data_IF_846611358220
#
_entry.id   IF_846611358220
#
_cell.length_a   1.000
_cell.length_b   1.000
_cell.length_c   1.000
_cell.angle_alpha   90.00
_cell.angle_beta   90.00
_cell.angle_gamma   90.00
#
_symmetry.space_group_name_H-M   'P 1'
#
loop_
_entity.id
_entity.type
_entity.pdbx_description
1 polymer ?
#
# COMPACT_ATOMS: atom_id res chain seq x y z
N UNK A 1 4.15 13.84 0.23
CA UNK A 1 4.09 14.48 -0.73
C UNK A 1 2.65 14.10 -1.38
N UNK A 2 2.48 15.99 -1.55
CA UNK A 2 0.54 15.89 -1.63
C UNK A 2 -0.11 15.03 -2.51
N UNK A 3 0.93 15.17 -4.23
CA UNK A 3 0.36 14.07 -4.77
C UNK A 3 0.57 12.43 -5.08
N UNK A 4 1.27 11.95 -3.76
CA UNK A 4 1.01 10.52 -3.57
C UNK A 4 -0.45 10.38 -2.75
N UNK A 5 0.14 11.08 -2.10
CA UNK A 5 -1.39 10.69 -0.75
C UNK A 5 -3.24 10.66 -1.47
N UNK A 6 -3.16 12.28 -2.27
CA UNK A 6 -4.37 12.38 -3.59
C UNK A 6 -4.44 10.94 -4.38
N UNK A 7 -2.77 10.45 -5.16
CA UNK A 7 -3.32 8.92 -5.82
C UNK A 7 -4.12 7.90 -4.68
N UNK A 8 -3.15 7.99 -3.66
CA UNK A 8 -3.60 6.46 -2.63
C UNK A 8 -4.87 6.63 -2.28
N UNK A 9 -5.28 7.97 -2.33
CA UNK A 9 -7.17 7.66 -1.95
C UNK A 9 -8.03 7.87 -3.04
N UNK A 10 -7.61 8.18 -4.08
CA UNK A 10 -8.25 7.78 -5.47
C UNK A 10 -8.05 6.53 -5.65
N UNK A 11 -7.35 5.68 -5.43
CA UNK A 11 -7.04 4.25 -5.28
C UNK A 11 -8.26 3.63 -4.81
N UNK A 12 -8.48 4.05 -3.44
CA UNK A 12 -8.89 3.95 -2.58
C UNK A 12 -11.02 4.27 -2.93
N UNK A 13 -10.85 4.92 -3.16
CA UNK A 13 -12.10 5.63 -3.76
C UNK A 13 -12.77 4.57 -5.24
N UNK A 14 -11.68 4.41 -6.12
CA UNK A 14 -12.22 3.42 -7.04
C UNK A 14 -12.42 2.48 -6.64
N UNK A 15 -11.61 1.94 -5.79
CA UNK A 15 -11.92 0.08 -5.38
C UNK A 15 -13.02 0.46 -4.73
N UNK A 16 -13.56 1.22 -3.32
CA UNK A 16 -14.56 1.31 -3.34
C UNK A 16 -16.14 1.48 -4.10
N UNK A 17 -15.84 2.34 -4.94
CA UNK A 17 -17.04 2.52 -6.08
C UNK A 17 -17.28 1.08 -6.52
N UNK A 18 -16.35 0.69 -7.38
CA UNK A 18 -16.75 -0.84 -8.00
C UNK A 18 -16.31 -2.19 -7.30
N UNK A 19 -15.93 -2.14 -6.55
CA UNK A 19 -15.59 -3.29 -5.66
C UNK A 19 -15.34 -3.35 -4.07
N UNK A 20 -17.30 -3.09 -3.51
CA UNK A 20 -17.25 -2.67 -2.02
C UNK A 20 -16.75 -3.63 -1.13
N UNK A 21 -17.01 -4.80 -1.40
CA UNK A 21 -16.19 -5.74 -0.75
C UNK A 21 -14.53 -5.39 -0.31
N UNK A 22 -14.07 -5.27 -0.96
CA UNK A 22 -12.35 -5.00 -1.16
C UNK A 22 -12.35 -3.97 -0.65
N UNK A 23 -12.77 -2.71 -0.81
CA UNK A 23 -12.84 -1.57 -0.07
C UNK A 23 -13.09 -1.55 1.79
N UNK A 24 -13.93 -2.53 1.86
CA UNK A 24 -14.30 -2.74 3.48
C UNK A 24 -13.27 -3.81 4.12
N UNK A 25 -12.28 -4.49 3.22
CA UNK A 25 -11.16 -4.92 3.80
C UNK A 25 -9.49 -3.71 3.71
N UNK A 26 -9.97 -2.90 2.76
CA UNK A 26 -9.20 -1.91 2.82
C UNK A 26 -9.16 -0.99 3.71
N UNK A 27 -10.29 -0.66 4.51
CA UNK A 27 -10.54 0.14 5.78
C UNK A 27 -9.90 -0.01 7.16
N UNK A 28 -9.49 -1.54 6.98
CA UNK A 28 -8.54 -2.10 8.22
C UNK A 28 -6.96 -2.02 7.32
N UNK A 29 -6.63 -1.48 6.42
CA UNK A 29 -5.83 -1.47 6.23
C UNK A 29 -4.57 0.01 5.76
N UNK A 30 -3.46 0.50 5.71
CA UNK A 30 -2.59 1.38 5.26
C UNK A 30 -2.13 1.16 4.21
N UNK A 31 -3.00 2.56 2.93
CA UNK A 31 -2.61 1.76 1.34
C UNK A 31 -1.90 3.33 0.97
N UNK A 32 -0.52 3.41 0.73
CA UNK A 32 0.48 4.13 0.26
C UNK A 32 1.04 3.69 -1.07
N UNK A 33 1.35 5.07 -1.68
CA UNK A 33 2.37 5.01 -2.97
C UNK A 33 3.63 5.31 -3.03
N UNK A 34 4.29 3.95 -3.82
CA UNK A 34 5.73 4.31 -3.39
C UNK A 34 6.07 4.53 -4.50
N UNK A 35 7.28 5.39 -5.03
CA UNK A 35 7.70 6.39 -6.03
C UNK A 35 9.23 5.32 -5.75
N UNK A 36 9.44 5.04 -6.99
CA UNK A 36 11.11 4.18 -6.89
C UNK A 36 11.54 4.86 -8.27
N UNK A 37 12.97 4.91 -8.55
CA UNK A 37 13.35 5.88 -10.07
C UNK A 37 14.09 4.29 -10.15
N UNK A 38 14.02 3.69 -11.51
CA UNK A 38 15.18 2.45 -11.79
C UNK A 38 15.26 2.95 -13.16
N UNK A 39 16.70 2.44 -13.69
CA UNK A 39 17.26 2.05 -14.82
C UNK A 39 18.29 3.27 -15.19
N UNK A 40 18.58 3.22 -16.62
CA UNK A 40 19.64 4.38 -17.29
C UNK A 40 18.77 4.84 -18.21
N UNK A 41 18.08 5.97 -18.96
CA UNK A 41 17.55 6.62 -17.99
C UNK A 41 16.65 6.39 -16.85
N UNK A 42 16.42 7.30 -15.94
CA UNK A 42 15.73 6.74 -14.68
C UNK A 42 14.15 6.31 -15.27
N UNK A 43 13.69 5.51 -15.13
CA UNK A 43 12.12 5.80 -15.29
C UNK A 43 12.06 5.90 -14.20
N UNK A 44 10.52 6.54 -14.07
CA UNK A 44 9.59 6.64 -13.01
C UNK A 44 8.60 5.37 -12.75
N UNK A 45 8.74 4.84 -11.35
CA UNK A 45 7.94 3.61 -11.09
C UNK A 45 7.16 3.95 -9.90
N UNK A 46 5.56 3.42 -9.99
CA UNK A 46 4.63 3.95 -8.79
C UNK A 46 4.23 2.71 -8.13
N UNK A 47 4.32 2.23 -7.00
CA UNK A 47 3.63 1.25 -6.53
C UNK A 47 2.58 1.81 -5.34
N UNK A 48 1.82 0.56 -5.75
CA UNK A 48 0.43 0.64 -3.78
C UNK A 48 1.01 -0.12 -3.18
N UNK A 49 1.93 0.35 -1.98
CA UNK A 49 1.98 -0.43 -0.60
C UNK A 49 0.53 -0.47 0.20
N UNK A 50 0.32 -1.63 -0.13
CA UNK A 50 -0.85 -2.32 0.67
C UNK A 50 -0.74 -2.58 2.67
N UNK A 51 -0.61 -1.85 4.02
CA UNK A 51 0.16 -2.20 5.26
C UNK A 51 -1.37 -3.13 5.80
N UNK A 52 -1.71 -3.69 5.76
CA UNK A 52 -2.22 -4.48 6.90
C UNK A 52 -1.53 -5.46 8.49
N UNK A 53 -2.63 -5.80 8.80
CA UNK A 53 -2.46 -6.87 10.11
C UNK A 53 -2.07 -7.95 9.30
N UNK A 54 -1.31 -8.84 9.90
CA UNK A 54 -1.02 -10.41 9.81
C UNK A 54 -2.40 -10.88 9.82
N UNK A 55 -3.53 -11.09 10.40
CA UNK A 55 -4.68 -11.74 10.60
C UNK A 55 -5.16 -11.41 8.99
N UNK A 56 -5.13 -9.78 8.60
CA UNK A 56 -6.18 -9.53 7.61
C UNK A 56 -5.19 -9.47 5.91
N UNK A 57 -3.90 -10.13 5.93
CA UNK A 57 -2.91 -9.96 4.78
C UNK A 57 -3.49 -11.26 4.27
N UNK A 58 -3.90 -12.61 4.41
CA UNK A 58 -4.44 -13.47 3.45
C UNK A 58 -6.21 -13.56 2.88
N UNK A 59 -6.70 -12.69 3.19
CA UNK A 59 -7.74 -12.11 2.81
C UNK A 59 -7.89 -10.70 1.76
N UNK A 60 -6.27 -10.10 2.06
CA UNK A 60 -6.19 -8.60 1.43
C UNK A 60 -5.13 -9.72 -0.01
N UNK A 61 -4.55 -10.83 0.12
CA UNK A 61 -4.12 -11.65 -0.89
C UNK A 61 -4.47 -12.18 -1.88
N UNK A 62 -5.97 -12.90 -1.14
CA UNK A 62 -6.83 -13.56 -1.93
C UNK A 62 -7.52 -12.52 -3.29
N UNK A 63 -7.42 -11.10 -2.82
CA UNK A 63 -8.01 -10.02 -3.90
C UNK A 63 -7.04 -9.39 -4.68
N UNK A 64 -5.60 -9.95 -4.79
CA UNK A 64 -4.62 -9.32 -5.33
C UNK A 64 -4.50 -9.03 -6.84
N UNK A 65 -5.41 -10.00 -7.09
CA UNK A 65 -5.65 -9.79 -8.49
C UNK A 65 -6.36 -8.17 -9.23
N UNK A 66 -7.78 -8.14 -8.22
CA UNK A 66 -8.85 -6.80 -8.55
C UNK A 66 -7.86 -5.65 -8.16
N UNK A 67 -6.95 -5.82 -7.53
CA UNK A 67 -6.43 -4.36 -6.68
C UNK A 67 -5.42 -4.53 -8.06
N UNK A 68 -4.64 -5.06 -8.50
CA UNK A 68 -3.80 -5.00 -9.54
C UNK A 68 -4.32 -5.11 -10.81
N UNK A 69 -5.38 -5.21 -10.93
CA UNK A 69 -6.28 -4.41 -12.49
C UNK A 69 -6.80 -2.87 -12.01
N UNK A 70 -6.78 -2.53 -10.80
CA UNK A 70 -7.45 -1.74 -10.27
C UNK A 70 -5.88 -0.58 -10.59
N UNK A 71 -5.07 -0.84 -10.17
CA UNK A 71 -3.53 0.13 -9.68
C UNK A 71 -2.75 -0.18 -11.55
N UNK A 72 -3.23 -1.48 -12.55
CA UNK A 72 -2.88 -1.03 -14.16
C UNK A 72 -3.49 -0.04 -14.39
N UNK A 73 -4.72 0.20 -14.34
CA UNK A 73 -6.07 0.77 -15.15
C UNK A 73 -5.82 2.10 -14.28
N UNK A 74 -4.81 2.30 -13.48
CA UNK A 74 -4.65 3.59 -12.89
C UNK A 74 -3.17 4.41 -13.47
N UNK A 75 -2.57 3.36 -14.45
CA UNK A 75 -0.87 3.72 -14.54
C UNK A 75 -0.19 3.39 -13.69
N UNK A 76 -0.27 2.52 -12.26
CA UNK A 76 0.69 2.37 -11.52
C UNK A 76 1.06 0.67 -12.07
N UNK A 77 2.37 0.33 -11.32
CA UNK A 77 3.68 -0.68 -12.11
C UNK A 77 2.78 -2.30 -10.93
N UNK A 78 2.54 -2.37 -9.40
CA UNK A 78 2.15 -3.10 -9.27
C UNK A 78 1.44 -2.62 -7.93
N UNK A 79 0.57 -3.77 -7.00
CA UNK A 79 0.18 -4.17 -5.54
C UNK A 79 0.63 -4.81 -5.00
N UNK A 80 1.62 -3.84 -3.78
CA UNK A 80 2.11 -5.12 -2.91
C UNK A 80 2.11 -5.15 -1.42
N UNK A 81 0.90 -6.04 -1.04
CA UNK A 81 0.65 -6.53 0.07
C UNK A 81 1.58 -6.47 1.15
N UNK A 82 1.92 -6.06 2.20
CA UNK A 82 2.77 -6.20 3.10
C UNK A 82 1.97 -6.35 5.06
N UNK A 83 2.61 -7.06 6.22
CA UNK A 83 2.26 -7.68 6.83
C UNK A 83 3.08 -6.13 7.98
N UNK A 84 2.17 -5.35 8.32
CA UNK A 84 2.63 -3.96 8.98
C UNK A 84 3.37 -4.82 10.52
N UNK A 85 2.94 -5.66 11.23
CA UNK A 85 3.66 -6.06 12.24
C UNK A 85 4.89 -6.49 11.73
N UNK A 86 5.20 -7.56 10.72
CA UNK A 86 6.41 -7.94 10.01
C UNK A 86 7.60 -6.46 10.31
N UNK A 87 7.14 -6.07 9.55
CA UNK A 87 7.60 -5.30 8.94
C UNK A 87 8.02 -3.76 10.50
N UNK A 88 7.38 -3.47 11.27
CA UNK A 88 7.63 -2.60 12.53
C UNK A 88 8.20 -4.05 13.29
N UNK A 89 8.63 -4.92 13.35
CA UNK A 89 9.60 -5.35 14.28
C UNK A 89 10.93 -6.32 13.70
N UNK A 90 10.98 -6.08 12.54
CA UNK A 90 12.25 -6.23 11.29
C UNK A 90 13.48 -5.71 12.20
N UNK A 91 14.25 -5.87 12.95
CA UNK A 91 15.42 -5.06 13.49
C UNK A 91 16.18 -4.49 11.91
N UNK A 92 16.58 -4.89 10.98
CA UNK A 92 16.96 -4.39 9.96
C UNK A 92 16.22 -3.25 9.06
N UNK A 93 14.98 -2.84 9.54
CA UNK A 93 13.95 -2.26 9.12
C UNK A 93 14.11 -0.76 9.40
N UNK A 94 14.99 0.45 8.64
CA UNK A 94 15.42 1.52 8.48
C UNK A 94 13.58 2.34 8.40
N UNK A 95 12.77 2.04 8.63
CA UNK A 95 11.58 2.21 8.33
C UNK A 95 11.64 3.52 9.24
N UNK A 96 11.61 3.27 10.90
CA UNK A 96 12.08 4.16 11.58
C UNK A 96 12.52 5.58 11.23
N UNK A 97 13.50 5.39 10.95
CA UNK A 97 14.78 6.07 10.72
C UNK A 97 14.17 7.40 8.89
N UNK A 98 13.87 6.51 7.96
CA UNK A 98 14.22 7.07 6.82
C UNK A 98 12.44 7.58 6.69
N UNK A 99 11.17 7.31 7.27
CA UNK A 99 9.88 7.48 7.23
C UNK A 99 9.34 7.39 8.27
N UNK A 100 9.53 8.34 9.76
CA UNK A 100 8.73 8.21 11.07
C UNK A 100 7.04 8.57 10.89
N UNK A 101 6.58 9.28 9.91
CA UNK A 101 5.35 9.18 9.72
C UNK A 101 4.29 7.94 9.19
N UNK A 102 5.23 6.97 8.43
CA UNK A 102 4.68 5.77 8.17
C UNK A 102 5.06 4.89 9.03
N UNK A 103 6.38 4.79 9.87
CA UNK A 103 6.35 4.23 11.24
C UNK A 103 5.02 4.50 12.10
N UNK A 104 4.54 5.26 12.32
CA UNK A 104 3.58 5.81 13.44
C UNK A 104 2.46 5.47 12.57
N UNK A 105 1.91 5.33 11.20
CA UNK A 105 0.71 4.93 10.94
C UNK A 105 0.65 3.53 11.04
N UNK A 106 2.12 2.70 10.91
CA UNK A 106 1.49 1.21 10.80
C UNK A 106 1.59 0.70 12.23
N UNK A 107 2.21 1.64 12.90
CA UNK A 107 1.86 0.98 14.71
C UNK A 107 0.44 1.21 14.49
N UNK A 108 -0.64 2.29 14.18
CA UNK A 108 -1.95 2.22 14.28
C UNK A 108 -2.99 0.89 13.55
N UNK A 109 -1.84 0.51 12.61
CA UNK A 109 -2.48 -0.64 11.78
C UNK A 109 -2.23 -1.96 12.24
N UNK A 110 -1.28 -1.93 13.04
CA UNK A 110 -0.19 -3.47 13.85
C UNK A 110 -0.58 -3.80 14.96
N UNK A 111 -2.07 -2.65 15.35
CA UNK A 111 -2.29 -2.82 17.33
C UNK A 111 -3.39 -4.19 17.00
#
# INVERSE_FOLDING_TARGET
MIAEDILAKEFTRVVNHYYPKVGELLDGCHVKVITCFWGRPARRLQYIGIYCSGEMLPYVQSQKEILREVAENMGLVQVVCMNAKRLLRDPMSKLKDNDPRLWLELQMVAR
#
